data_IF_420091023373
#
_entry.id   IF_420091023373
#
_cell.length_a   1.000
_cell.length_b   1.000
_cell.length_c   1.000
_cell.angle_alpha   90.00
_cell.angle_beta   90.00
_cell.angle_gamma   90.00
#
_symmetry.space_group_name_H-M   'P 1'
#
loop_
_entity.id
_entity.type
_entity.pdbx_description
1 polymer ?
#
# COMPACT_ATOMS: atom_id res chain seq x y z
N UNK A 1 3.45 -49.41 27.55
CA UNK A 1 4.17 -48.27 27.55
C UNK A 1 5.18 -47.60 26.74
N UNK A 2 5.53 -48.49 26.16
CA UNK A 2 6.20 -47.88 24.58
C UNK A 2 5.59 -47.36 23.37
N UNK A 3 3.95 -47.45 23.44
CA UNK A 3 3.32 -46.75 22.12
C UNK A 3 2.53 -45.58 23.71
N UNK A 4 2.30 -45.14 24.11
CA UNK A 4 1.84 -44.07 24.87
C UNK A 4 3.01 -43.07 25.06
N UNK A 5 4.22 -43.79 25.27
CA UNK A 5 5.69 -42.30 24.83
C UNK A 5 5.88 -41.91 23.07
N UNK A 6 5.17 -42.55 22.45
CA UNK A 6 5.27 -42.48 21.12
C UNK A 6 4.12 -41.41 20.88
N UNK A 7 2.92 -41.75 21.50
CA UNK A 7 1.61 -40.60 21.31
C UNK A 7 2.50 -39.30 22.18
N UNK A 8 2.71 -39.75 22.91
CA UNK A 8 3.06 -38.70 23.67
C UNK A 8 4.22 -37.22 23.40
N UNK A 9 5.12 -38.33 22.98
CA UNK A 9 6.65 -37.64 21.66
C UNK A 9 5.07 -36.09 20.24
N UNK A 10 4.75 -37.42 19.93
CA UNK A 10 4.18 -36.72 18.91
C UNK A 10 3.12 -35.69 18.88
N UNK A 11 2.32 -35.39 19.86
CA UNK A 11 1.62 -34.62 20.52
C UNK A 11 2.47 -33.08 21.08
N UNK A 12 3.67 -33.42 21.76
CA UNK A 12 4.91 -32.45 22.15
C UNK A 12 5.55 -31.79 20.62
N UNK A 13 5.84 -33.07 19.85
CA UNK A 13 6.28 -31.91 18.64
C UNK A 13 5.49 -30.89 17.91
N UNK A 14 3.72 -31.49 17.87
CA UNK A 14 2.69 -30.66 17.31
C UNK A 14 2.63 -29.68 17.86
N UNK A 15 2.41 -29.16 19.43
CA UNK A 15 2.60 -28.05 20.03
C UNK A 15 3.78 -27.70 20.14
N UNK A 16 5.36 -27.61 19.45
CA UNK A 16 6.16 -26.78 19.68
C UNK A 16 6.18 -26.54 18.11
N UNK A 17 5.48 -27.27 17.09
CA UNK A 17 5.41 -26.02 15.85
C UNK A 17 4.60 -24.78 16.01
N UNK A 18 4.06 -24.73 17.30
CA UNK A 18 2.72 -23.60 16.92
C UNK A 18 3.77 -22.04 17.46
N UNK A 19 4.67 -22.16 17.95
CA UNK A 19 5.23 -20.83 18.56
C UNK A 19 6.52 -20.39 18.21
N UNK A 20 6.42 -21.06 17.08
CA UNK A 20 8.19 -20.46 16.62
C UNK A 20 7.55 -19.84 14.69
N UNK A 21 6.22 -19.42 14.83
CA UNK A 21 5.90 -19.30 13.26
C UNK A 21 5.42 -17.99 12.97
N UNK A 22 4.94 -17.29 14.37
CA UNK A 22 4.39 -15.89 14.41
C UNK A 22 5.05 -14.54 14.93
N UNK A 23 6.58 -14.60 14.47
CA UNK A 23 6.99 -13.49 14.77
C UNK A 23 8.33 -13.10 13.73
N UNK A 24 7.53 -13.22 12.65
CA UNK A 24 8.34 -12.70 11.01
C UNK A 24 7.08 -12.58 10.83
N UNK A 25 7.18 -10.56 10.32
CA UNK A 25 6.70 -9.66 10.16
C UNK A 25 6.13 -9.80 9.30
N UNK A 26 4.90 -10.13 8.71
CA UNK A 26 4.32 -9.88 7.47
C UNK A 26 3.43 -8.54 7.85
N UNK A 27 4.19 -7.84 7.36
CA UNK A 27 3.92 -6.56 6.72
C UNK A 27 3.08 -7.06 5.61
N UNK A 28 2.10 -6.45 5.30
CA UNK A 28 1.40 -6.66 3.78
C UNK A 28 1.85 -5.66 2.86
N UNK A 29 3.17 -5.42 2.46
CA UNK A 29 3.99 -4.72 2.17
C UNK A 29 4.24 -5.87 0.27
N UNK A 30 4.41 -6.48 0.20
CA UNK A 30 4.85 -7.41 -0.54
C UNK A 30 3.54 -7.61 -1.66
N UNK A 31 2.21 -7.42 -1.55
CA UNK A 31 1.23 -7.55 -2.69
C UNK A 31 0.45 -6.82 -2.89
N UNK A 32 1.19 -5.29 -2.62
CA UNK A 32 1.05 -4.26 -3.25
C UNK A 32 1.07 -4.54 -4.86
N UNK A 33 0.12 -4.78 -6.03
CA UNK A 33 1.10 -4.42 -7.05
C UNK A 33 1.77 -3.12 -7.30
N UNK A 34 3.28 -3.49 -8.66
CA UNK A 34 3.93 -2.32 -8.16
C UNK A 34 3.18 -1.15 -8.68
N UNK A 35 1.92 -0.44 -8.20
CA UNK A 35 1.43 0.78 -9.06
C UNK A 35 2.77 1.57 -8.67
N UNK A 36 3.21 2.37 -10.09
CA UNK A 36 4.23 3.16 -9.85
C UNK A 36 3.51 4.35 -9.19
N UNK A 37 4.75 4.89 -8.57
CA UNK A 37 4.49 6.19 -7.77
C UNK A 37 4.05 6.97 -8.50
N UNK A 38 3.07 7.26 -8.85
CA UNK A 38 2.17 8.53 -9.74
C UNK A 38 1.70 8.98 -8.15
N UNK A 39 1.84 10.30 -7.92
CA UNK A 39 1.24 10.80 -6.23
C UNK A 39 -0.05 10.56 -6.71
N UNK A 40 -0.76 9.81 -5.73
CA UNK A 40 -2.27 9.56 -5.58
C UNK A 40 -2.86 10.06 -4.44
N UNK A 41 -3.94 10.73 -4.81
CA UNK A 41 -4.28 11.49 -3.78
C UNK A 41 -5.59 10.65 -2.88
N UNK A 42 -5.97 10.90 -1.35
CA UNK A 42 -6.83 9.85 -1.25
C UNK A 42 -8.51 9.67 -1.72
N UNK A 43 -8.47 11.38 -2.58
CA UNK A 43 -10.09 11.42 -2.78
C UNK A 43 -10.24 11.14 -4.37
N UNK A 44 -11.45 9.98 -4.58
CA UNK A 44 -11.53 10.12 -6.12
C UNK A 44 -11.88 11.54 -6.82
N UNK A 45 -12.20 12.65 -6.20
CA UNK A 45 -11.92 14.16 -6.65
C UNK A 45 -10.57 14.91 -6.64
N UNK A 46 -10.05 14.26 -6.09
CA UNK A 46 -8.64 15.43 -6.46
C UNK A 46 -7.34 14.77 -7.20
N UNK A 47 -6.96 15.31 -7.28
CA UNK A 47 -5.65 15.12 -8.82
C UNK A 47 -4.32 15.83 -7.80
N UNK A 48 -3.36 14.80 -8.46
CA UNK A 48 -2.15 15.13 -7.68
C UNK A 48 -0.93 15.32 -8.40
N UNK A 49 -0.36 16.82 -8.27
CA UNK A 49 0.43 17.58 -8.69
C UNK A 49 1.78 16.80 -9.09
N UNK A 50 2.85 16.92 -9.53
CA UNK A 50 3.53 16.75 -9.95
C UNK A 50 4.90 16.93 -8.38
N UNK A 51 4.51 18.28 -7.76
CA UNK A 51 5.40 17.62 -6.69
C UNK A 51 4.61 16.76 -5.17
N UNK A 52 3.78 16.18 -5.99
CA UNK A 52 3.10 15.44 -4.96
C UNK A 52 1.66 15.77 -3.67
N UNK A 53 1.89 16.70 -3.89
CA UNK A 53 0.40 17.76 -3.85
C UNK A 53 -1.01 17.26 -4.03
N UNK A 54 -1.96 17.21 -3.26
CA UNK A 54 -3.40 16.98 -3.90
C UNK A 54 -4.05 18.54 -3.76
N UNK A 55 -4.62 18.55 -4.73
CA UNK A 55 -5.82 19.89 -5.29
C UNK A 55 -7.03 19.20 -5.62
N UNK A 56 -8.20 19.98 -5.64
CA UNK A 56 -9.25 19.17 -6.41
C UNK A 56 -9.26 18.80 -7.64
N UNK A 57 -9.73 18.10 -8.47
CA UNK A 57 -9.73 17.89 -9.81
C UNK A 57 -10.51 18.85 -10.49
N UNK A 58 -11.47 19.66 -9.69
CA UNK A 58 -12.27 21.14 -10.58
C UNK A 58 -11.17 22.10 -10.95
N UNK A 59 -10.10 21.95 -10.11
CA UNK A 59 -9.11 23.04 -9.88
C UNK A 59 -7.71 22.92 -10.98
N UNK A 60 -7.77 21.72 -12.09
CA UNK A 60 -7.00 21.01 -12.46
C UNK A 60 -7.31 22.24 -14.29
N UNK A 61 -6.37 22.88 -14.94
CA UNK A 61 -6.21 23.49 -16.07
C UNK A 61 -7.73 24.96 -16.04
N UNK A 62 -7.79 25.37 -14.66
CA UNK A 62 -8.82 26.39 -14.64
C UNK A 62 -8.42 28.00 -15.15
N UNK A 63 -6.86 27.64 -15.19
CA UNK A 63 -6.01 28.92 -15.22
C UNK A 63 -6.02 29.74 -14.15
N UNK A 64 -5.72 28.70 -12.84
CA UNK A 64 -5.19 29.49 -11.64
C UNK A 64 -4.33 28.23 -11.11
N UNK A 65 -3.19 28.71 -10.74
CA UNK A 65 -2.21 27.79 -9.90
C UNK A 65 -2.57 27.58 -8.84
N UNK A 66 -3.07 26.26 -8.21
CA UNK A 66 -3.52 25.56 -7.04
C UNK A 66 -2.35 25.15 -6.46
N UNK A 67 -1.34 23.84 -7.64
CA UNK A 67 -0.03 23.16 -6.75
C UNK A 67 1.04 24.52 -6.67
N UNK A 68 1.89 24.09 -5.57
CA UNK A 68 2.78 25.40 -4.96
C UNK A 68 4.00 25.26 -6.60
N UNK A 69 3.94 23.93 -7.84
CA UNK A 69 4.60 24.06 -8.46
C UNK A 69 4.06 23.90 -9.62
N UNK A 70 2.19 24.80 -9.49
CA UNK A 70 1.84 24.99 -10.60
C UNK A 70 1.59 24.28 -11.91
N UNK A 71 1.72 22.56 -11.43
CA UNK A 71 1.67 21.77 -12.39
C UNK A 71 0.35 20.93 -13.02
N UNK A 72 -0.93 21.65 -12.32
CA UNK A 72 -1.78 21.86 -12.67
C UNK A 72 -2.80 22.33 -13.60
N UNK A 73 -1.64 23.78 -14.41
CA UNK A 73 -1.89 24.32 -15.27
C UNK A 73 -0.91 24.17 -16.55
N UNK A 74 -0.49 22.95 -16.38
CA UNK A 74 0.83 22.37 -17.56
C UNK A 74 0.16 21.43 -18.55
N UNK A 75 0.13 21.76 -19.58
CA UNK A 75 -0.42 20.88 -21.07
C UNK A 75 -1.54 20.33 -21.05
N UNK A 76 -2.36 21.69 -20.99
CA UNK A 76 -4.15 21.09 -20.56
C UNK A 76 -4.53 20.08 -21.74
N UNK A 77 -4.12 20.47 -22.77
CA UNK A 77 -4.31 19.96 -23.94
C UNK A 77 -4.20 18.30 -23.84
N UNK A 78 -3.46 17.55 -23.11
CA UNK A 78 -3.07 16.29 -22.79
C UNK A 78 -4.30 15.49 -22.63
N UNK A 79 -4.97 16.45 -21.29
CA UNK A 79 -5.57 16.17 -20.51
C UNK A 79 -7.15 16.22 -20.27
N UNK A 80 -7.80 16.67 -21.92
CA UNK A 80 -9.06 17.11 -22.49
C UNK A 80 -9.78 15.64 -22.87
#
# INVERSE_FOLDING_TARGET
MLLLASIFLELLDFLSAQLESSMGAQSNLDELPRKEILPQCPGQWQWACRNGECIARYDTCDGIPQCSDGSDEWNCDQWR
#
